data_IF_060164951141
#
_entry.id   IF_060164951141
#
_cell.length_a   1.000
_cell.length_b   1.000
_cell.length_c   1.000
_cell.angle_alpha   90.00
_cell.angle_beta   90.00
_cell.angle_gamma   90.00
#
_symmetry.space_group_name_H-M   'P 1'
#
loop_
_entity.id
_entity.type
_entity.pdbx_description
1 polymer ?
#
# COMPACT_ATOMS: atom_id res chain seq x y z
N UNK A 1 -13.36 12.40 -4.62
CA UNK A 1 -13.36 10.96 -3.83
C UNK A 1 -11.96 10.56 -3.69
N UNK A 2 -11.55 9.84 -2.31
CA UNK A 2 -10.19 9.21 -2.53
C UNK A 2 -10.44 7.81 -2.47
N UNK A 3 -9.70 6.93 -3.35
CA UNK A 3 -10.60 5.48 -3.45
C UNK A 3 -9.00 4.83 -3.32
N UNK A 4 -8.95 3.48 -3.42
CA UNK A 4 -7.95 2.74 -3.96
C UNK A 4 -7.88 2.42 -5.04
N UNK A 5 -6.96 2.33 -6.01
CA UNK A 5 -6.73 1.70 -7.63
C UNK A 5 -7.50 0.50 -7.38
N UNK A 6 -6.96 -0.49 -7.45
CA UNK A 6 -7.82 -2.28 -7.40
C UNK A 6 -9.85 -1.68 -7.22
N UNK A 7 -10.07 -1.31 -7.11
CA UNK A 7 -11.31 -0.70 -6.71
C UNK A 7 -11.91 0.41 -7.62
N UNK A 8 -11.28 1.19 -8.25
CA UNK A 8 -11.43 2.32 -9.47
C UNK A 8 -10.78 1.73 -10.47
N UNK A 9 -9.95 1.26 -10.84
CA UNK A 9 -8.90 0.96 -12.03
C UNK A 9 -9.54 1.14 -13.17
N UNK A 10 -10.58 0.02 -13.06
CA UNK A 10 -11.45 -0.37 -14.17
C UNK A 10 -12.98 0.66 -14.43
N UNK A 11 -13.40 1.58 -13.62
CA UNK A 11 -14.18 2.54 -13.84
C UNK A 11 -13.49 3.15 -14.10
N UNK A 12 -12.12 3.79 -13.90
CA UNK A 12 -11.01 4.72 -14.81
C UNK A 12 -10.92 4.12 -16.49
N UNK A 13 -10.30 2.69 -16.55
CA UNK A 13 -10.18 1.90 -18.06
C UNK A 13 -11.66 2.78 -18.79
N UNK A 14 -12.99 2.35 -18.53
CA UNK A 14 -14.30 2.82 -18.77
C UNK A 14 -14.39 3.82 -19.08
N UNK A 15 -13.60 4.93 -18.22
CA UNK A 15 -13.80 6.28 -19.35
C UNK A 15 -15.10 6.79 -17.95
N UNK A 16 -16.22 6.12 -16.97
CA UNK A 16 -16.48 6.55 -16.10
C UNK A 16 -15.91 7.10 -14.80
N UNK A 17 -14.87 7.01 -14.63
CA UNK A 17 -14.35 8.02 -13.30
C UNK A 17 -12.86 8.69 -14.29
N UNK A 18 -12.84 10.17 -13.71
CA UNK A 18 -11.59 10.46 -14.10
C UNK A 18 -10.57 10.37 -12.86
N UNK A 19 -9.20 9.87 -12.85
CA UNK A 19 -7.99 10.46 -12.31
C UNK A 19 -7.72 12.02 -12.01
N UNK A 20 -7.35 12.36 -11.01
CA UNK A 20 -7.18 13.68 -10.90
C UNK A 20 -5.58 13.99 -10.54
N UNK A 21 -5.20 12.73 -9.49
CA UNK A 21 -3.95 12.34 -8.82
C UNK A 21 -3.94 11.44 -8.03
N UNK A 22 -2.74 10.98 -7.46
CA UNK A 22 -2.38 9.93 -7.27
C UNK A 22 -1.75 10.36 -5.81
N UNK A 23 -1.85 9.71 -4.75
CA UNK A 23 -1.27 9.97 -3.33
C UNK A 23 -0.07 9.06 -3.11
N UNK A 24 0.92 8.48 -4.09
CA UNK A 24 1.68 7.48 -4.36
C UNK A 24 2.87 8.52 -4.29
N UNK A 25 4.00 8.15 -3.62
CA UNK A 25 5.29 9.27 -4.01
C UNK A 25 5.78 9.35 -5.83
N UNK A 26 5.32 8.52 -6.22
CA UNK A 26 5.53 8.36 -7.89
C UNK A 26 4.67 8.42 -8.17
N UNK A 27 4.52 8.88 -9.95
CA UNK A 27 3.57 8.52 -10.79
C UNK A 27 3.45 6.96 -10.61
N UNK A 28 2.13 6.37 -11.13
CA UNK A 28 1.55 5.32 -11.82
C UNK A 28 2.03 5.13 -13.01
N UNK A 29 2.18 4.10 -13.41
CA UNK A 29 2.62 4.10 -14.94
C UNK A 29 0.85 3.09 -14.97
N UNK A 30 0.20 2.74 -14.63
CA UNK A 30 -0.88 2.88 -15.14
C UNK A 30 -2.29 3.55 -15.24
N UNK A 31 -1.53 4.60 -14.90
CA UNK A 31 -1.92 6.19 -14.94
C UNK A 31 -1.11 7.11 -15.96
N UNK A 32 -0.85 6.88 -16.98
CA UNK A 32 0.12 7.91 -17.07
C UNK A 32 -0.52 9.45 -17.53
N UNK A 33 0.04 10.57 -17.18
CA UNK A 33 -0.05 11.79 -17.27
C UNK A 33 -1.15 12.24 -15.95
N UNK A 34 -1.64 11.30 -15.01
CA UNK A 34 -1.71 11.34 -13.92
C UNK A 34 -0.51 11.74 -12.76
N UNK A 35 -0.70 13.60 -12.27
CA UNK A 35 0.47 13.79 -10.95
C UNK A 35 0.04 13.27 -10.26
N UNK A 36 1.27 12.81 -9.41
CA UNK A 36 1.32 12.92 -7.56
C UNK A 36 0.37 13.90 -7.10
N UNK A 37 0.00 13.78 -5.68
CA UNK A 37 -0.37 14.65 -5.09
C UNK A 37 1.02 15.13 -4.24
N UNK A 38 1.32 14.70 -4.02
CA UNK A 38 3.01 15.47 -3.93
C UNK A 38 3.68 16.55 -4.55
N UNK A 39 3.36 16.44 -5.95
CA UNK A 39 4.13 17.58 -6.66
C UNK A 39 3.15 19.05 -6.37
N UNK A 40 2.02 19.20 -5.73
CA UNK A 40 1.38 20.17 -5.22
C UNK A 40 0.67 20.45 -3.69
N UNK A 41 1.75 19.24 -3.29
CA UNK A 41 1.46 19.53 -1.75
C UNK A 41 2.66 18.69 -1.13
N UNK A 42 3.93 19.56 -1.00
CA UNK A 42 5.17 18.78 -0.55
C UNK A 42 5.20 17.63 0.84
N UNK A 43 5.41 16.86 0.67
CA UNK A 43 5.52 15.72 1.74
C UNK A 43 3.98 14.91 2.16
N UNK A 44 3.17 15.37 1.19
CA UNK A 44 1.90 14.67 0.70
C UNK A 44 2.23 12.94 0.52
N UNK A 45 2.31 11.98 1.47
CA UNK A 45 2.33 10.64 0.89
C UNK A 45 1.17 9.85 1.77
N UNK A 46 0.21 9.43 1.09
CA UNK A 46 -0.58 8.36 1.56
C UNK A 46 -1.31 7.06 0.96
N UNK A 47 -1.12 5.41 1.49
CA UNK A 47 -0.75 4.32 0.58
C UNK A 47 -1.71 3.25 1.48
N UNK A 48 -2.43 2.49 0.95
CA UNK A 48 -3.15 1.54 1.69
C UNK A 48 -2.03 0.37 1.23
N UNK A 49 -1.95 -0.85 2.44
CA UNK A 49 -0.94 -1.69 2.02
C UNK A 49 -1.80 -3.14 2.90
N UNK A 50 -1.18 -3.92 1.95
CA UNK A 50 -1.40 -5.20 2.67
C UNK A 50 -0.34 -6.05 3.26
N UNK A 51 -0.69 -7.05 4.27
CA UNK A 51 0.72 -7.91 5.26
C UNK A 51 -0.35 -9.39 5.63
N UNK A 52 0.98 -9.92 5.85
CA UNK A 52 0.31 -11.12 6.55
C UNK A 52 0.65 -10.98 8.37
N UNK A 53 -0.15 -10.96 9.29
CA UNK A 53 0.25 -10.95 10.68
C UNK A 53 0.13 -12.43 11.28
N UNK A 54 0.93 -12.94 12.17
CA UNK A 54 0.69 -13.84 13.00
C UNK A 54 0.42 -13.62 14.17
N UNK A 55 -0.23 -14.59 15.72
CA UNK A 55 -0.52 -14.48 16.46
C UNK A 55 0.79 -13.70 17.36
N UNK A 56 0.55 -13.12 18.26
CA UNK A 56 1.41 -12.98 19.18
C UNK A 56 1.96 -14.35 19.71
N UNK A 57 3.26 -14.60 19.93
CA UNK A 57 4.21 -15.46 20.68
C UNK A 57 4.02 -17.04 19.57
N UNK A 58 3.59 -16.45 17.97
CA UNK A 58 4.50 -17.63 17.19
C UNK A 58 5.36 -17.81 17.35
N UNK A 59 6.18 -19.14 16.82
CA UNK A 59 7.45 -19.82 17.02
C UNK A 59 8.15 -18.48 15.97
N UNK A 60 9.55 -18.42 15.66
CA UNK A 60 10.32 -17.58 14.73
C UNK A 60 10.24 -18.55 13.56
N UNK A 61 10.81 -19.58 13.87
CA UNK A 61 11.05 -21.16 12.83
C UNK A 61 9.88 -20.78 11.65
N UNK A 62 8.51 -20.83 12.53
CA UNK A 62 7.08 -20.55 11.57
C UNK A 62 7.12 -18.94 10.80
N UNK A 63 7.45 -18.26 11.54
CA UNK A 63 7.13 -16.89 11.14
C UNK A 63 8.16 -16.48 9.74
N UNK A 64 9.85 -17.25 9.90
CA UNK A 64 10.46 -17.19 8.69
C UNK A 64 10.35 -17.80 7.69
N UNK A 65 9.30 -19.29 8.27
CA UNK A 65 8.87 -20.18 6.76
C UNK A 65 7.70 -19.35 5.98
N UNK A 66 6.89 -18.74 6.48
CA UNK A 66 5.91 -17.82 5.89
C UNK A 66 6.50 -17.08 5.19
N UNK A 67 7.22 -15.99 5.66
CA UNK A 67 7.84 -14.97 5.21
C UNK A 67 8.66 -15.50 3.96
N UNK A 68 9.31 -16.18 3.57
CA UNK A 68 9.96 -16.94 2.79
C UNK A 68 9.00 -17.45 1.80
N UNK A 69 7.99 -18.09 2.20
CA UNK A 69 7.15 -18.39 1.11
C UNK A 69 6.09 -17.12 0.84
N UNK A 70 5.63 -16.27 1.04
CA UNK A 70 5.73 -14.38 0.72
C UNK A 70 6.18 -14.26 -0.14
N UNK A 71 7.71 -14.33 0.38
CA UNK A 71 8.51 -13.48 -0.42
C UNK A 71 9.04 -14.34 -1.95
N UNK A 72 8.97 -15.55 -2.09
CA UNK A 72 8.98 -16.46 -3.01
C UNK A 72 7.82 -16.52 -3.90
N UNK A 73 6.66 -16.03 -3.07
CA UNK A 73 4.96 -15.73 -4.14
C UNK A 73 5.19 -14.36 -4.72
N UNK A 74 5.63 -13.21 -4.16
CA UNK A 74 5.91 -11.85 -4.55
C UNK A 74 6.86 -12.34 -5.93
N UNK A 75 7.40 -12.70 -5.36
CA UNK A 75 8.89 -12.96 -6.92
C UNK A 75 8.23 -13.87 -7.68
N UNK A 76 7.45 -14.59 -8.10
CA UNK A 76 6.91 -15.27 -9.25
C UNK A 76 5.87 -14.24 -10.11
N UNK A 77 6.55 -14.32 -11.37
CA UNK A 77 6.07 -13.26 -12.31
C UNK A 77 4.53 -13.34 -12.86
N UNK A 78 3.39 -14.27 -12.89
CA UNK A 78 2.53 -14.36 -12.98
C UNK A 78 1.93 -13.75 -11.48
N UNK A 79 2.47 -14.17 -10.43
CA UNK A 79 1.60 -13.19 -8.97
C UNK A 79 1.98 -12.04 -9.48
N UNK A 80 3.40 -11.32 -9.53
CA UNK A 80 3.86 -10.18 -9.90
C UNK A 80 2.65 -9.01 -10.69
N UNK A 81 2.54 -9.70 -12.20
CA UNK A 81 2.08 -9.16 -13.07
C UNK A 81 0.38 -8.74 -12.94
N UNK A 82 0.05 -9.60 -12.13
CA UNK A 82 -1.64 -9.79 -11.60
C UNK A 82 -1.35 -8.51 -10.42
N UNK A 83 -0.43 -8.36 -9.42
CA UNK A 83 -0.58 -7.44 -8.77
C UNK A 83 -0.33 -6.09 -9.31
N UNK A 84 0.42 -6.08 -10.25
CA UNK A 84 0.19 -4.61 -10.53
C UNK A 84 -0.62 -4.05 -11.44
N UNK A 85 -1.52 -5.05 -12.38
CA UNK A 85 -2.29 -4.99 -12.98
C UNK A 85 -3.72 -4.48 -12.09
N UNK A 86 -3.71 -5.03 -11.31
CA UNK A 86 -4.47 -4.14 -9.40
C UNK A 86 -3.82 -2.69 -9.20
N UNK A 87 -3.17 -2.17 -9.51
CA UNK A 87 -2.72 -1.11 -9.08
C UNK A 87 -1.85 -1.28 -8.06
N UNK A 88 -1.40 -2.25 -7.58
CA UNK A 88 -0.26 -2.84 -6.51
C UNK A 88 1.00 -2.42 -6.78
N UNK A 89 1.64 -2.49 -5.55
CA UNK A 89 3.18 -2.72 -5.88
C UNK A 89 4.18 -4.29 -4.76
N UNK A 90 4.33 -4.74 -5.50
CA UNK A 90 4.78 -5.55 -4.74
C UNK A 90 5.92 -5.29 -3.42
N UNK A 91 5.74 -5.24 -1.90
CA UNK A 91 6.56 -4.94 -0.80
C UNK A 91 7.63 -5.51 -0.29
N UNK A 92 8.38 -6.83 -0.65
CA UNK A 92 8.80 -7.35 -0.05
C UNK A 92 9.76 -7.38 1.20
N UNK A 93 9.63 -8.05 2.42
CA UNK A 93 10.34 -7.09 3.67
C UNK A 93 10.64 -8.74 4.79
N UNK A 94 11.63 -8.61 5.28
CA UNK A 94 11.62 -9.19 6.13
C UNK A 94 10.83 -8.96 7.88
N UNK A 95 10.41 -9.70 8.30
CA UNK A 95 9.25 -9.69 9.28
C UNK A 95 9.94 -8.08 10.27
N UNK A 96 11.39 -8.22 10.62
CA UNK A 96 11.75 -6.87 11.00
C UNK A 96 11.25 -5.68 10.54
N UNK A 97 12.08 -5.62 9.15
CA UNK A 97 11.25 -4.61 8.26
C UNK A 97 10.13 -4.23 8.49
N UNK A 98 9.23 -5.32 8.28
CA UNK A 98 7.55 -5.04 8.17
C UNK A 98 7.11 -4.42 9.71
N UNK A 99 7.95 -4.95 10.86
CA UNK A 99 7.60 -4.18 12.29
C UNK A 99 7.84 -2.58 12.27
N UNK A 100 8.79 -2.33 11.72
CA UNK A 100 9.60 -1.12 11.52
C UNK A 100 8.21 -0.28 10.85
N UNK A 101 7.66 -0.78 9.77
CA UNK A 101 6.92 -0.19 8.53
C UNK A 101 5.87 -0.12 9.72
N UNK A 102 5.63 -0.99 10.33
CA UNK A 102 4.27 -0.69 10.75
C UNK A 102 4.24 -0.11 12.16
N UNK A 103 5.20 0.55 12.71
CA UNK A 103 5.63 0.86 13.61
C UNK A 103 5.06 2.81 13.48
N UNK A 104 6.39 3.24 12.25
CA UNK A 104 6.38 4.44 11.58
C UNK A 104 4.88 4.61 11.13
N UNK A 105 4.04 3.92 10.42
CA UNK A 105 2.76 3.84 9.90
C UNK A 105 1.80 4.53 11.05
N UNK A 106 1.87 3.78 12.10
CA UNK A 106 1.42 4.20 13.31
C UNK A 106 1.38 5.46 14.01
N UNK A 107 2.66 5.49 13.84
CA UNK A 107 2.63 6.91 14.86
C UNK A 107 2.32 7.97 13.39
N UNK A 108 2.31 8.00 12.40
CA UNK A 108 2.33 8.54 11.12
C UNK A 108 0.47 9.13 11.30
N UNK A 109 -0.40 7.65 11.58
CA UNK A 109 -1.85 8.09 11.42
C UNK A 109 -2.32 8.65 12.59
N UNK A 110 -1.88 7.87 14.21
CA UNK A 110 -2.31 8.62 15.34
C UNK A 110 -1.72 10.22 15.32
N UNK A 111 -0.72 10.86 14.75
CA UNK A 111 -0.81 12.15 14.67
C UNK A 111 -2.10 12.93 13.70
N UNK A 112 -2.03 12.21 12.87
CA UNK A 112 -2.90 12.80 11.67
C UNK A 112 -4.67 12.50 12.27
N UNK A 113 -5.21 11.72 12.98
CA UNK A 113 -5.86 11.06 14.25
C UNK A 113 -6.32 12.61 15.25
N UNK A 114 -5.20 12.53 16.17
CA UNK A 114 -5.07 13.67 16.87
C UNK A 114 -5.42 14.86 16.04
N UNK A 115 -5.25 15.56 15.20
CA UNK A 115 -4.71 16.72 14.54
C UNK A 115 -6.80 17.09 14.26
N UNK A 116 -6.97 15.83 13.70
CA UNK A 116 -8.13 16.51 12.97
C UNK A 116 -9.57 15.71 13.98
N UNK A 117 -8.89 15.43 15.45
CA UNK A 117 -9.89 15.35 16.22
C UNK A 117 -10.96 14.43 15.77
N UNK A 118 -10.04 13.26 15.09
CA UNK A 118 -11.28 11.86 14.58
C UNK A 118 -11.49 10.98 16.28
N UNK A 119 -12.52 10.89 16.38
CA UNK A 119 -12.86 9.83 17.61
C UNK A 119 -13.72 8.81 16.92
N UNK A 120 -12.95 7.57 17.80
CA UNK A 120 -13.88 5.86 17.35
C UNK A 120 -15.31 6.21 17.31
N UNK A 121 -15.67 5.54 16.51
CA UNK A 121 -17.96 5.72 16.47
C UNK A 121 -17.59 4.50 17.36
#
# INVERSE_FOLDING_TARGET
MFDNLPSSIEHIRAGRLRALGVSTPKPLELLPGVPTIGEFLPGFETNAFAGLGAPAGTPRDIVDKLNKGVGAALADPKLKARILDLGGVPMPMTPAEFGLFLAAETEKWAKVIRAANIKPG
#
